data_IF_647231394292
#
_entry.id   IF_647231394292
#
_cell.length_a   1.000
_cell.length_b   1.000
_cell.length_c   1.000
_cell.angle_alpha   90.00
_cell.angle_beta   90.00
_cell.angle_gamma   90.00
#
_symmetry.space_group_name_H-M   'P 1'
#
loop_
_entity.id
_entity.type
_entity.pdbx_description
1 polymer ?
#
# COMPACT_ATOMS: atom_id res chain seq x y z
N UNK A 1 -5.41 29.70 -24.08
CA UNK A 1 -5.35 30.49 -22.33
C UNK A 1 -5.81 29.43 -21.37
N UNK A 2 -4.94 28.87 -20.94
CA UNK A 2 -5.22 27.45 -19.51
C UNK A 2 -6.61 28.10 -18.51
N UNK A 3 -7.06 26.96 -18.22
CA UNK A 3 -8.30 27.18 -17.20
C UNK A 3 -7.43 27.46 -15.49
N UNK A 4 -7.17 28.38 -14.92
CA UNK A 4 -6.37 28.61 -13.59
C UNK A 4 -6.81 27.52 -12.65
N UNK A 5 -7.76 26.79 -12.71
CA UNK A 5 -8.39 25.93 -11.24
C UNK A 5 -7.54 24.61 -11.50
N UNK A 6 -6.77 24.29 -12.15
CA UNK A 6 -6.55 22.98 -12.36
C UNK A 6 -5.25 22.47 -12.03
N UNK A 7 -4.33 23.52 -10.90
CA UNK A 7 -3.27 23.77 -10.79
C UNK A 7 -3.78 24.23 -9.17
N UNK A 8 -4.72 23.59 -8.23
CA UNK A 8 -4.39 23.11 -6.56
C UNK A 8 -4.99 22.07 -6.25
N UNK A 9 -5.83 21.06 -7.45
CA UNK A 9 -5.53 19.70 -6.71
C UNK A 9 -4.19 18.46 -6.72
N UNK A 10 -3.35 18.80 -7.39
CA UNK A 10 -1.97 18.21 -7.64
C UNK A 10 -1.95 18.09 -5.67
N UNK A 11 -1.40 19.57 -5.79
CA UNK A 11 -0.99 19.66 -3.97
C UNK A 11 -2.13 19.24 -2.94
N UNK A 12 -3.14 19.41 -2.77
CA UNK A 12 -3.77 19.13 -2.01
C UNK A 12 -3.66 17.75 -1.64
N UNK A 13 -2.92 16.53 -2.85
CA UNK A 13 -2.88 15.32 -2.43
C UNK A 13 -1.78 14.92 -1.92
N UNK A 14 -0.93 15.82 -1.37
CA UNK A 14 0.33 15.82 -0.63
C UNK A 14 0.40 16.21 0.74
N UNK A 15 -1.08 15.98 1.46
CA UNK A 15 -0.95 16.27 3.13
C UNK A 15 -2.19 15.53 3.86
N UNK A 16 -2.51 14.40 3.34
CA UNK A 16 -3.22 13.46 4.24
C UNK A 16 -2.27 12.66 5.70
N UNK A 17 -3.49 12.91 6.54
CA UNK A 17 -3.12 12.25 7.39
C UNK A 17 -2.42 10.21 6.72
N UNK A 18 -1.16 10.27 7.29
CA UNK A 18 -0.24 8.73 6.80
C UNK A 18 -0.98 7.65 7.63
N UNK A 19 -1.95 7.79 8.15
CA UNK A 19 -3.25 6.88 9.03
C UNK A 19 -4.47 5.90 8.17
N UNK A 20 -4.16 5.89 6.84
CA UNK A 20 -5.00 4.71 6.29
C UNK A 20 -4.27 3.46 5.84
N UNK A 21 -4.32 2.59 5.21
CA UNK A 21 -3.64 1.46 4.77
C UNK A 21 -2.02 1.66 4.91
N UNK A 22 -1.62 2.47 5.36
CA UNK A 22 -0.58 2.94 5.20
C UNK A 22 0.47 2.26 6.48
N UNK A 23 0.41 1.61 7.31
CA UNK A 23 0.68 0.55 8.47
C UNK A 23 1.20 -0.22 7.95
N UNK A 24 0.61 -1.18 6.76
CA UNK A 24 1.09 -2.21 6.25
C UNK A 24 2.70 -1.58 4.85
N UNK A 25 2.45 -0.53 4.38
CA UNK A 25 3.64 0.12 4.03
C UNK A 25 4.94 0.28 4.75
N UNK A 26 4.63 1.03 6.11
CA UNK A 26 5.46 0.77 7.27
C UNK A 26 6.45 -0.27 7.42
N UNK A 27 5.37 -1.69 7.72
CA UNK A 27 5.98 -2.82 7.78
C UNK A 27 7.02 -3.45 7.10
N UNK A 28 6.34 -3.52 5.52
CA UNK A 28 7.33 -3.31 4.66
C UNK A 28 8.62 -2.48 4.55
N UNK A 29 8.49 -1.31 4.90
CA UNK A 29 9.80 -0.49 4.87
C UNK A 29 10.72 -1.01 5.82
N UNK A 30 10.07 -1.08 7.20
CA UNK A 30 10.57 -1.61 7.87
C UNK A 30 11.60 -2.92 7.55
N UNK A 31 10.82 -3.84 7.15
CA UNK A 31 11.35 -5.23 6.46
C UNK A 31 12.70 -5.24 5.71
N UNK A 32 12.17 -4.24 4.92
CA UNK A 32 13.15 -3.83 3.36
C UNK A 32 14.62 -3.20 4.66
N UNK A 33 14.48 -2.44 5.55
CA UNK A 33 15.82 -1.96 6.56
C UNK A 33 16.41 -3.02 6.82
N UNK A 34 15.52 -3.60 7.08
CA UNK A 34 15.94 -4.45 8.57
C UNK A 34 17.28 -5.62 7.61
N UNK A 35 16.73 -6.25 6.63
CA UNK A 35 16.86 -7.04 5.63
C UNK A 35 18.39 -6.39 4.97
N UNK A 36 18.29 -5.22 4.65
CA UNK A 36 19.39 -4.74 4.31
C UNK A 36 20.74 -4.27 4.93
N UNK A 37 20.44 -3.93 6.72
CA UNK A 37 20.95 -3.80 7.70
C UNK A 37 21.80 -5.83 7.95
N UNK A 38 21.21 -6.61 8.09
CA UNK A 38 21.56 -7.59 7.94
C UNK A 38 22.57 -7.82 6.73
N UNK A 39 22.12 -7.47 5.37
CA UNK A 39 23.37 -8.02 4.87
C UNK A 39 24.38 -7.02 4.65
N UNK A 40 24.40 -5.95 5.38
CA UNK A 40 25.47 -5.01 5.65
C UNK A 40 26.48 -5.74 6.98
N UNK A 41 25.55 -5.85 7.59
CA UNK A 41 26.42 -6.57 8.86
C UNK A 41 26.74 -8.44 8.70
N UNK A 42 26.40 -8.87 6.86
CA UNK A 42 26.98 -10.00 6.65
C UNK A 42 26.29 -11.33 7.30
N UNK A 43 24.66 -10.97 8.16
CA UNK A 43 24.50 -11.65 9.01
C UNK A 43 23.10 -12.76 7.87
N UNK A 44 23.33 -13.60 7.84
CA UNK A 44 22.44 -14.58 6.87
C UNK A 44 20.84 -14.93 7.60
N UNK A 45 20.77 -14.67 9.30
CA UNK A 45 19.80 -14.74 10.02
C UNK A 45 18.74 -13.49 9.87
N UNK A 46 20.09 -12.40 10.18
CA UNK A 46 19.00 -11.18 9.82
C UNK A 46 18.25 -10.69 8.51
N UNK A 47 18.87 -11.32 7.20
CA UNK A 47 18.49 -10.71 6.44
C UNK A 47 17.40 -11.86 5.82
N UNK A 48 17.44 -12.81 6.48
CA UNK A 48 16.02 -14.18 6.52
C UNK A 48 15.06 -13.64 7.49
N UNK A 49 15.27 -12.52 8.57
CA UNK A 49 14.20 -12.28 9.16
C UNK A 49 13.58 -11.06 8.42
N UNK A 50 13.97 -9.90 8.21
CA UNK A 50 14.00 -9.07 7.52
C UNK A 50 13.09 -9.33 5.88
N UNK A 51 13.37 -10.37 4.89
CA UNK A 51 12.48 -11.41 4.13
C UNK A 51 11.32 -11.60 5.05
N UNK A 52 11.15 -12.47 6.19
CA UNK A 52 9.96 -12.64 6.44
C UNK A 52 9.10 -11.50 6.72
N UNK A 53 9.77 -10.77 7.43
CA UNK A 53 8.87 -9.31 7.64
C UNK A 53 7.86 -9.19 6.56
N UNK A 54 8.50 -8.89 5.26
CA UNK A 54 7.92 -8.06 4.06
C UNK A 54 7.38 -8.99 3.43
N UNK A 55 7.21 -10.57 3.79
CA UNK A 55 6.44 -11.88 3.07
C UNK A 55 5.14 -11.98 4.56
N UNK A 56 5.21 -11.64 5.42
CA UNK A 56 3.66 -11.10 6.25
C UNK A 56 3.08 -10.06 6.35
N UNK A 57 3.88 -8.87 5.71
CA UNK A 57 2.95 -8.03 5.31
C UNK A 57 2.88 -7.96 3.90
N UNK A 58 2.99 -8.30 3.13
CA UNK A 58 2.14 -9.05 2.00
C UNK A 58 0.83 -9.84 2.28
N UNK A 59 1.41 -10.71 2.92
CA UNK A 59 0.24 -11.32 3.30
C UNK A 59 -0.96 -10.84 3.90
N UNK A 60 -0.60 -10.01 4.88
CA UNK A 60 -1.86 -9.03 5.42
C UNK A 60 -2.32 -8.20 4.34
N UNK A 61 -1.94 -7.60 3.50
CA UNK A 61 -2.27 -6.73 2.47
C UNK A 61 -3.37 -7.78 1.69
N UNK A 62 -3.07 -9.28 1.40
CA UNK A 62 -3.80 -9.92 0.71
C UNK A 62 -5.28 -10.46 1.02
N UNK A 63 -4.73 -10.53 2.48
CA UNK A 63 -5.82 -10.44 3.56
C UNK A 63 -7.13 -9.89 3.35
N UNK A 64 -6.64 -8.47 3.68
CA UNK A 64 -7.15 -6.93 4.05
C UNK A 64 -7.97 -7.08 2.95
N UNK A 65 -7.28 -6.87 1.33
CA UNK A 65 -7.85 -7.07 0.25
C UNK A 65 -8.80 -8.05 0.10
N UNK A 66 -8.74 -8.81 0.60
CA UNK A 66 -9.94 -10.03 0.57
C UNK A 66 -11.32 -10.17 1.16
N UNK A 67 -10.66 -9.46 2.18
CA UNK A 67 -11.85 -9.40 2.99
C UNK A 67 -12.57 -8.41 3.14
N UNK A 68 -12.20 -6.58 2.07
CA UNK A 68 -12.81 -6.14 1.99
C UNK A 68 -13.62 -6.29 0.14
N UNK A 69 -13.10 -6.97 -0.51
CA UNK A 69 -13.82 -7.70 -1.39
C UNK A 69 -14.93 -8.73 -1.11
N UNK A 70 -14.84 -9.33 0.19
CA UNK A 70 -16.03 -10.13 0.31
C UNK A 70 -17.17 -9.72 1.17
N UNK A 71 -16.59 -8.41 1.59
CA UNK A 71 -17.59 -8.05 2.75
C UNK A 71 -18.14 -6.34 2.10
N UNK A 72 -18.86 -6.47 0.88
CA UNK A 72 -19.56 -5.62 0.19
C UNK A 72 -18.75 -4.69 0.29
N UNK A 73 -17.53 -4.69 -0.47
CA UNK A 73 -16.66 -3.64 -0.35
C UNK A 73 -17.16 -2.88 -1.65
N UNK A 74 -16.95 -1.73 -2.00
CA UNK A 74 -17.38 -0.49 -2.80
C UNK A 74 -16.67 -0.91 -4.18
N UNK A 75 -17.46 -2.04 -5.13
CA UNK A 75 -17.03 -1.86 -6.27
C UNK A 75 -16.74 -0.96 -6.83
N UNK A 76 -15.63 -0.79 -7.55
CA UNK A 76 -14.66 0.60 -7.97
C UNK A 76 -15.52 1.33 -9.24
N UNK A 77 -15.98 -0.35 -9.98
CA UNK A 77 -16.71 -0.37 -11.48
C UNK A 77 -17.44 0.44 -11.53
N UNK A 78 -17.52 1.82 -12.91
CA UNK A 78 -18.82 3.02 -12.37
C UNK A 78 -19.92 1.37 -12.99
N UNK A 79 -21.07 1.84 -12.00
CA UNK A 79 -22.50 0.92 -12.33
C UNK A 79 -23.14 1.71 -13.63
N UNK A 80 -22.69 3.01 -14.36
CA UNK A 80 -23.44 3.08 -15.27
C UNK A 80 -22.85 2.83 -16.72
N UNK A 81 -22.28 1.66 -17.00
CA UNK A 81 -21.84 1.09 -18.17
C UNK A 81 -23.41 0.78 -19.42
N UNK A 82 -23.29 1.81 -20.45
CA UNK A 82 -24.63 1.40 -21.40
C UNK A 82 -24.56 -0.06 -21.57
N UNK A 83 -25.13 -1.12 -21.02
CA UNK A 83 -24.98 -2.23 -21.66
C UNK A 83 -25.51 -3.31 -20.19
N UNK A 84 -25.66 -3.15 -19.26
CA UNK A 84 -25.90 -3.84 -18.06
C UNK A 84 -27.33 -4.16 -18.22
N UNK A 85 -27.75 -5.55 -18.36
CA UNK A 85 -28.66 -6.45 -18.35
C UNK A 85 -28.50 -6.90 -16.99
#
# INVERSE_FOLDING_TARGET
MLPPAAMPAILAQAGGPVLGPDWVLAIMALGVLVALAGHVARSRFVVAVGVGLIFLATAMMLVGAFLDYRGDGSDPRPRDAPGGF
#
